data_IF_984204861537
#
_entry.id   IF_984204861537
#
_cell.length_a   1.000
_cell.length_b   1.000
_cell.length_c   1.000
_cell.angle_alpha   90.00
_cell.angle_beta   90.00
_cell.angle_gamma   90.00
#
_symmetry.space_group_name_H-M   'P 1'
#
loop_
_entity.id
_entity.type
_entity.pdbx_description
1 polymer ?
#
# COMPACT_ATOMS: atom_id res chain seq x y z
N UNK A 1 4.26 -12.21 -0.85
CA UNK A 1 4.93 -10.79 0.19
C UNK A 1 5.58 -9.22 -0.59
N UNK A 2 5.59 -8.72 -0.05
CA UNK A 2 5.93 -7.41 -0.38
C UNK A 2 6.55 -7.08 -2.03
N UNK A 3 7.70 -8.12 -1.92
CA UNK A 3 8.81 -7.84 -2.83
C UNK A 3 8.18 -8.41 -4.14
N UNK A 4 7.32 -9.61 -4.11
CA UNK A 4 6.75 -10.21 -4.80
C UNK A 4 5.79 -9.14 -5.70
N UNK A 5 5.14 -8.24 -4.85
CA UNK A 5 4.20 -7.48 -5.32
C UNK A 5 4.63 -6.32 -6.07
N UNK A 6 6.16 -5.90 -5.76
CA UNK A 6 7.18 -5.21 -6.71
C UNK A 6 6.32 -3.70 -5.67
N UNK A 7 6.57 -4.21 -4.03
CA UNK A 7 6.32 -3.03 -3.19
C UNK A 7 7.61 -2.87 -2.38
N UNK A 8 7.93 -1.75 -2.98
CA UNK A 8 9.29 -1.05 -2.68
C UNK A 8 9.51 0.90 -2.16
N UNK A 9 10.51 1.42 -1.58
CA UNK A 9 10.42 2.61 -1.29
C UNK A 9 10.57 3.40 -2.63
N UNK A 10 9.32 4.77 -2.12
CA UNK A 10 9.35 5.48 -3.24
C UNK A 10 8.22 5.02 -4.52
N UNK A 11 7.23 3.90 -4.25
CA UNK A 11 6.00 3.37 -4.89
C UNK A 11 5.02 4.65 -4.34
N UNK A 12 4.03 4.77 -5.03
CA UNK A 12 2.52 5.37 -5.25
C UNK A 12 1.36 3.54 -4.53
N UNK A 13 0.90 3.69 -3.43
CA UNK A 13 -0.33 3.06 -3.58
C UNK A 13 -1.44 3.50 -2.41
N UNK A 14 -2.28 2.42 -2.64
CA UNK A 14 -4.08 3.16 -2.09
C UNK A 14 -3.98 1.90 -0.93
N UNK A 15 -4.41 2.62 0.16
CA UNK A 15 -4.09 2.30 1.70
C UNK A 15 -5.54 1.91 2.06
N UNK A 16 -6.08 0.80 2.17
CA UNK A 16 -7.53 0.39 3.04
C UNK A 16 -7.26 0.59 4.43
N UNK A 17 -8.09 1.15 5.16
CA UNK A 17 -8.41 1.16 6.41
C UNK A 17 -8.42 -0.50 7.23
N UNK A 18 -7.62 -0.76 8.07
CA UNK A 18 -7.91 -1.95 8.34
C UNK A 18 -9.23 -2.57 9.73
N UNK A 19 -9.65 -1.38 9.69
CA UNK A 19 -11.12 -1.81 10.58
C UNK A 19 -12.04 -1.76 10.02
N UNK A 20 -12.44 -1.07 9.48
CA UNK A 20 -13.76 -0.31 8.72
C UNK A 20 -13.25 -0.39 6.74
N UNK A 21 -13.11 -1.54 6.08
CA UNK A 21 -12.87 -1.69 4.80
C UNK A 21 -13.39 -0.41 3.79
N UNK A 22 -14.89 -0.31 4.26
CA UNK A 22 -16.05 0.74 3.61
C UNK A 22 -15.51 2.30 3.25
N UNK A 23 -14.54 2.85 4.35
CA UNK A 23 -13.95 3.64 4.29
C UNK A 23 -13.27 3.99 3.11
N UNK A 24 -13.20 4.79 2.57
CA UNK A 24 -12.67 5.71 1.04
C UNK A 24 -10.78 5.25 1.10
N UNK A 25 -10.45 4.88 0.53
CA UNK A 25 -8.79 4.25 0.30
C UNK A 25 -8.44 5.20 0.04
N UNK A 26 -7.60 5.74 0.36
CA UNK A 26 -6.16 6.61 1.11
C UNK A 26 -5.07 6.55 -0.09
N UNK A 27 -4.45 7.69 -0.58
CA UNK A 27 -3.23 7.41 -1.35
C UNK A 27 -2.21 8.10 -0.85
N UNK A 28 -1.03 6.96 -0.83
CA UNK A 28 0.01 7.09 -0.28
C UNK A 28 1.51 6.86 -0.77
N UNK A 29 2.82 7.12 -0.40
CA UNK A 29 4.01 6.54 -0.60
C UNK A 29 4.69 5.87 0.23
N UNK A 30 5.07 4.68 0.19
CA UNK A 30 6.03 3.73 0.52
C UNK A 30 6.98 4.59 0.93
N UNK A 31 7.61 4.80 2.19
CA UNK A 31 8.43 5.18 2.50
C UNK A 31 9.96 4.37 2.93
N UNK A 32 9.22 3.03 3.87
CA UNK A 32 9.89 2.08 4.11
C UNK A 32 9.22 0.47 4.34
N UNK A 33 10.68 -0.29 3.73
CA UNK A 33 9.63 -1.43 3.94
C UNK A 33 10.48 -2.59 4.77
N UNK A 34 10.93 -3.56 5.69
CA UNK A 34 11.54 -4.33 6.41
C UNK A 34 11.58 -5.44 5.44
N UNK A 35 12.68 -6.05 5.97
CA UNK A 35 12.98 -7.57 5.18
C UNK A 35 12.59 -8.56 5.65
N UNK A 36 12.02 -9.46 4.80
CA UNK A 36 11.09 -10.86 5.24
C UNK A 36 11.75 -11.37 6.43
N UNK A 37 10.82 -11.83 7.36
CA UNK A 37 9.40 -12.53 7.14
C UNK A 37 8.25 -10.97 7.10
N UNK A 38 8.61 -9.67 7.23
CA UNK A 38 7.92 -9.04 7.76
C UNK A 38 6.88 -8.56 6.81
N UNK A 39 5.26 -8.69 7.23
CA UNK A 39 4.35 -7.72 6.15
C UNK A 39 4.50 -6.39 6.70
N UNK A 40 4.96 -5.50 7.06
CA UNK A 40 4.56 -4.29 7.75
C UNK A 40 5.50 -3.67 7.32
N UNK A 41 5.04 -2.22 6.17
CA UNK A 41 5.60 -1.53 5.61
C UNK A 41 5.22 0.44 6.51
N UNK A 42 6.03 1.00 6.06
CA UNK A 42 5.39 2.61 6.68
C UNK A 42 5.10 3.42 5.48
N UNK A 43 3.79 4.61 5.58
CA UNK A 43 3.70 4.84 3.76
C UNK A 43 3.38 6.00 4.60
N UNK A 44 3.67 7.05 3.93
CA UNK A 44 2.72 8.76 3.75
C UNK A 44 2.02 9.09 3.12
N UNK A 45 0.90 9.77 3.32
CA UNK A 45 0.19 10.50 3.04
C UNK A 45 -0.06 11.70 2.56
N UNK A 46 -0.89 12.05 1.48
CA UNK A 46 -0.83 13.34 1.17
C UNK A 46 -0.83 14.42 1.98
N UNK A 47 -1.32 14.60 3.06
CA UNK A 47 -1.24 15.21 3.73
C UNK A 47 0.19 15.62 4.96
N UNK A 48 1.35 14.39 4.70
CA UNK A 48 2.60 14.52 5.35
C UNK A 48 2.23 13.48 6.58
N UNK A 49 1.36 12.72 6.92
CA UNK A 49 1.21 11.98 7.86
C UNK A 49 1.62 10.93 7.20
N UNK A 50 2.69 10.12 8.34
CA UNK A 50 3.09 8.88 8.07
C UNK A 50 1.64 7.20 9.05
N UNK A 51 2.26 6.32 8.72
CA UNK A 51 1.50 5.20 9.08
C UNK A 51 2.39 4.35 9.00
N UNK A 52 1.65 3.37 9.46
CA UNK A 52 2.57 1.84 9.57
C UNK A 52 1.18 0.70 9.28
N UNK A 53 1.56 0.34 8.49
CA UNK A 53 0.16 -0.60 7.65
C UNK A 53 0.64 -1.64 7.59
N UNK A 54 -0.03 -2.72 7.05
CA UNK A 54 -0.01 -4.15 6.57
C UNK A 54 0.19 -4.41 5.10
N UNK A 55 0.46 -5.15 4.74
CA UNK A 55 0.94 -5.73 3.34
C UNK A 55 -0.64 -5.80 2.83
N UNK A 56 -1.68 -6.78 3.36
CA UNK A 56 -2.66 -6.55 3.20
C UNK A 56 -3.75 -5.72 2.56
N UNK A 57 -3.70 -4.08 3.59
CA UNK A 57 -4.15 -2.85 3.38
C UNK A 57 -3.71 -2.38 2.06
N UNK A 58 -2.60 -2.78 1.35
CA UNK A 58 -2.00 -2.36 0.09
C UNK A 58 -2.91 -2.90 -1.05
N UNK A 59 -2.83 -1.58 -2.01
CA UNK A 59 -3.24 -2.02 -3.46
C UNK A 59 -2.32 -1.13 -4.02
N UNK A 60 -1.30 -2.01 -4.74
CA UNK A 60 -0.38 -1.11 -5.48
C UNK A 60 -1.06 -0.62 -6.69
N UNK A 61 -0.36 0.14 -7.42
CA UNK A 61 -1.06 1.00 -8.76
C UNK A 61 -0.92 0.35 -10.01
N UNK A 62 -0.03 -0.64 -9.79
CA UNK A 62 0.01 -1.93 -11.04
C UNK A 62 -1.07 -2.93 -10.85
N UNK A 63 -1.50 -2.91 -9.54
CA UNK A 63 -3.06 -3.81 -9.02
C UNK A 63 -4.28 -3.57 -9.80
N UNK A 64 -3.68 -2.15 -9.47
CA UNK A 64 -5.03 -1.73 -9.96
C UNK A 64 -5.39 -1.27 -11.64
N UNK A 65 -4.21 -0.78 -12.37
CA UNK A 65 -4.43 -1.16 -13.48
C UNK A 65 -4.78 -2.39 -14.08
N UNK A 66 -4.64 -3.39 -14.03
CA UNK A 66 -4.14 -4.81 -14.13
C UNK A 66 -5.76 -4.93 -14.05
N UNK A 67 -6.23 -4.96 -12.73
CA UNK A 67 -8.03 -5.06 -12.67
C UNK A 67 -8.73 -4.42 -13.85
N UNK A 68 -8.75 -2.62 -14.67
CA UNK A 68 -9.07 -2.03 -15.26
C UNK A 68 -9.01 -2.78 -16.39
N UNK A 69 -7.93 -4.01 -16.95
CA UNK A 69 -8.07 -4.30 -17.81
C UNK A 69 -9.00 -5.61 -18.22
N UNK A 70 -8.92 -6.40 -16.99
CA UNK A 70 -9.50 -7.30 -16.64
C UNK A 70 -11.93 -7.35 -17.35
N UNK A 71 -11.77 -6.00 -17.09
CA UNK A 71 -13.35 -5.51 -17.41
C UNK A 71 -13.65 -5.38 -18.93
#
# INVERSE_FOLDING_TARGET
MLEDRGVRRGIEVLVKDAVDPDLPVKKARVVRTYPKPSRWLVVKYEDGNMDQVEESQITTMFEVNRRGREI
#
